data_IF_709802398488
#
_entry.id   IF_709802398488
#
_cell.length_a   1.000
_cell.length_b   1.000
_cell.length_c   1.000
_cell.angle_alpha   90.00
_cell.angle_beta   90.00
_cell.angle_gamma   90.00
#
_symmetry.space_group_name_H-M   'P 1'
#
loop_
_entity.id
_entity.type
_entity.pdbx_description
1 polymer ?
#
# COMPACT_ATOMS: atom_id res chain seq x y z
N UNK A 1 25.48 9.99 21.69
CA UNK A 1 25.06 9.20 20.50
C UNK A 1 23.75 9.34 19.83
N UNK A 2 23.77 10.37 18.84
CA UNK A 2 22.14 11.25 18.53
C UNK A 2 21.83 9.97 17.65
N UNK A 3 20.52 9.77 17.70
CA UNK A 3 19.87 9.17 17.12
C UNK A 3 19.95 9.76 15.33
N UNK A 4 20.19 9.39 14.42
CA UNK A 4 19.46 9.49 13.19
C UNK A 4 18.60 10.05 13.16
N UNK A 5 18.17 11.09 12.50
CA UNK A 5 17.12 11.71 12.53
C UNK A 5 16.02 11.14 11.13
N UNK A 6 15.39 10.50 11.52
CA UNK A 6 14.67 9.77 10.50
C UNK A 6 13.16 10.48 9.67
N UNK A 7 12.88 10.58 9.17
CA UNK A 7 11.63 11.12 8.27
C UNK A 7 10.73 10.10 9.03
N UNK A 8 9.90 10.68 9.70
CA UNK A 8 8.60 10.20 10.54
C UNK A 8 7.36 10.92 10.34
N UNK A 9 6.96 10.63 9.38
CA UNK A 9 4.82 11.36 9.13
C UNK A 9 4.49 10.85 10.50
N UNK A 10 4.48 12.05 11.28
CA UNK A 10 4.37 12.16 12.97
C UNK A 10 2.54 12.10 13.20
N UNK A 11 2.06 13.20 12.12
CA UNK A 11 0.99 14.11 12.22
C UNK A 11 0.38 14.30 10.79
N UNK A 12 -0.70 15.24 10.61
CA UNK A 12 -1.58 15.06 9.19
C UNK A 12 -0.67 16.06 8.24
N UNK A 13 0.20 17.45 8.79
CA UNK A 13 1.04 18.39 8.22
C UNK A 13 1.99 17.80 7.65
N UNK A 14 2.76 17.34 7.94
CA UNK A 14 3.87 15.63 7.63
C UNK A 14 3.75 14.84 6.46
N UNK A 15 2.23 14.64 6.83
CA UNK A 15 1.70 13.70 5.40
C UNK A 15 1.41 14.50 4.45
N UNK A 16 0.65 15.57 4.42
CA UNK A 16 -0.03 16.39 3.57
C UNK A 16 1.35 16.91 2.60
N UNK A 17 2.32 17.49 3.33
CA UNK A 17 3.85 17.89 2.99
C UNK A 17 4.29 16.65 1.91
N UNK A 18 4.42 15.79 3.28
CA UNK A 18 5.40 14.60 2.35
C UNK A 18 4.75 13.79 0.97
N UNK A 19 3.31 13.71 1.17
CA UNK A 19 2.59 13.54 0.04
C UNK A 19 2.99 14.20 -1.36
N UNK A 20 3.28 15.43 -1.25
CA UNK A 20 3.72 16.62 -2.47
C UNK A 20 4.88 16.07 -3.30
N UNK A 21 5.79 15.28 -2.09
CA UNK A 21 7.04 14.79 -2.90
C UNK A 21 7.48 13.06 -3.54
N UNK A 22 6.46 12.89 -2.95
CA UNK A 22 6.09 11.30 -3.39
C UNK A 22 6.54 10.40 -4.92
N UNK A 23 5.66 11.78 -5.93
CA UNK A 23 5.84 10.94 -6.73
C UNK A 23 7.31 11.24 -7.48
N UNK A 24 7.72 12.33 -7.26
CA UNK A 24 9.14 12.60 -7.23
C UNK A 24 10.29 11.60 -6.93
N UNK A 25 9.82 11.57 -5.51
CA UNK A 25 10.96 10.17 -4.60
C UNK A 25 10.86 8.73 -5.46
N UNK A 26 9.59 8.73 -5.56
CA UNK A 26 9.06 7.35 -6.75
C UNK A 26 9.73 7.41 -8.17
N UNK A 27 9.96 8.33 -9.15
CA UNK A 27 9.66 8.43 -10.41
C UNK A 27 10.51 6.84 -11.14
N UNK A 28 11.78 6.51 -10.56
CA UNK A 28 12.62 5.59 -10.76
C UNK A 28 12.36 4.37 -10.21
N UNK A 29 11.93 4.57 -8.98
CA UNK A 29 11.51 3.00 -8.14
C UNK A 29 10.90 1.87 -8.95
N UNK A 30 11.76 0.58 -8.05
CA UNK A 30 11.15 -0.46 -8.71
C UNK A 30 9.75 -0.43 -8.59
N UNK A 31 9.25 0.37 -7.34
CA UNK A 31 7.94 0.19 -6.54
C UNK A 31 7.18 0.53 -8.18
N UNK A 32 7.29 1.86 -8.26
CA UNK A 32 6.50 2.11 -9.54
C UNK A 32 6.87 1.56 -10.94
N UNK A 33 7.52 0.85 -11.32
CA UNK A 33 8.01 -0.18 -12.19
C UNK A 33 6.86 -1.59 -12.26
N UNK A 34 6.98 -2.01 -10.91
CA UNK A 34 5.91 -3.22 -10.39
C UNK A 34 4.47 -2.97 -10.58
N UNK A 35 3.96 -1.42 -10.15
CA UNK A 35 2.69 -0.83 -10.52
C UNK A 35 2.02 -0.82 -11.58
N UNK A 36 2.92 0.10 -12.26
CA UNK A 36 3.18 0.02 -13.98
C UNK A 36 2.87 -1.37 -14.98
N UNK A 37 3.20 -2.16 -14.17
CA UNK A 37 3.46 -3.73 -15.18
C UNK A 37 2.29 -3.88 -14.28
N UNK A 38 1.79 -4.21 -13.27
CA UNK A 38 0.27 -4.65 -12.65
C UNK A 38 -0.76 -3.60 -13.33
N UNK A 39 -0.50 -2.44 -13.67
CA UNK A 39 -1.59 -1.43 -14.41
C UNK A 39 -1.97 -1.88 -15.99
N UNK A 40 -0.49 -2.50 -16.40
CA UNK A 40 -0.79 -2.94 -17.74
C UNK A 40 -1.05 -4.32 -17.94
N UNK A 41 -0.83 -5.08 -17.14
CA UNK A 41 -1.95 -6.38 -16.88
C UNK A 41 -3.40 -6.44 -17.09
N UNK A 42 -3.82 -5.71 -16.07
CA UNK A 42 -5.32 -5.54 -16.32
C UNK A 42 -5.89 -5.10 -17.31
N UNK A 43 -5.08 -3.87 -18.25
CA UNK A 43 -5.34 -3.41 -19.59
C UNK A 43 -5.37 -4.32 -20.56
N UNK A 44 -4.33 -5.31 -20.38
CA UNK A 44 -4.46 -6.36 -21.74
C UNK A 44 -5.61 -7.50 -21.26
N UNK A 45 -6.45 -7.57 -19.65
CA UNK A 45 -6.88 -8.97 -19.59
C UNK A 45 -7.90 -8.08 -18.80
N UNK A 46 -8.74 -6.92 -19.37
CA UNK A 46 -9.94 -6.07 -19.21
C UNK A 46 -10.79 -7.40 -19.02
N UNK A 47 -11.62 -8.44 -19.93
CA UNK A 47 -11.97 -9.26 -19.92
C UNK A 47 -12.75 -9.84 -18.03
N UNK A 48 -13.62 -9.85 -17.19
CA UNK A 48 -13.90 -10.70 -16.06
C UNK A 48 -14.15 -12.11 -16.10
N UNK A 49 -13.07 -12.54 -16.82
CA UNK A 49 -13.28 -14.26 -16.88
C UNK A 49 -12.23 -14.92 -15.66
N UNK A 50 -12.99 -16.22 -15.36
CA UNK A 50 -11.72 -16.30 -14.06
C UNK A 50 -10.71 -16.42 -14.30
N UNK A 51 -9.98 -17.02 -15.63
CA UNK A 51 -8.68 -17.04 -16.01
C UNK A 51 -8.35 -15.75 -15.53
N UNK A 52 -8.48 -14.63 -16.22
CA UNK A 52 -7.78 -13.42 -16.17
C UNK A 52 -8.04 -13.00 -14.91
N UNK A 53 -8.95 -13.02 -13.95
CA UNK A 53 -8.99 -12.45 -12.66
C UNK A 53 -7.90 -13.63 -11.77
N UNK A 54 -7.33 -15.03 -12.28
CA UNK A 54 -6.55 -15.65 -11.42
C UNK A 54 -5.46 -15.01 -12.04
N UNK A 55 -5.19 -15.06 -13.41
CA UNK A 55 -4.00 -14.29 -13.66
C UNK A 55 -3.21 -12.51 -12.55
N UNK A 56 -4.40 -12.05 -12.90
CA UNK A 56 -4.23 -10.65 -12.06
C UNK A 56 -3.64 -10.50 -10.74
N UNK A 57 -4.29 -11.57 -9.78
CA UNK A 57 -4.34 -12.13 -8.46
C UNK A 57 -2.64 -12.88 -8.85
N UNK A 58 -2.40 -13.60 -8.90
CA UNK A 58 -0.85 -14.06 -9.33
C UNK A 58 0.08 -12.63 -9.34
N UNK A 59 -0.07 -12.14 -10.27
CA UNK A 59 0.31 -11.01 -11.11
C UNK A 59 1.06 -10.13 -9.55
N UNK A 60 -0.75 -9.75 -8.99
CA UNK A 60 -0.41 -8.79 -7.35
C UNK A 60 0.29 -10.06 -6.77
N UNK A 61 0.28 -10.91 -6.26
CA UNK A 61 0.77 -11.78 -5.23
C UNK A 61 2.42 -12.24 -5.44
N UNK A 62 2.55 -11.89 -6.54
CA UNK A 62 3.81 -11.83 -6.64
C UNK A 62 4.83 -10.25 -6.57
N UNK A 63 4.28 -9.14 -7.09
CA UNK A 63 4.82 -8.54 -6.91
C UNK A 63 4.81 -7.55 -5.70
N UNK A 64 3.75 -7.60 -5.06
CA UNK A 64 3.19 -7.18 -3.75
C UNK A 64 3.53 -8.36 -2.56
N UNK A 65 3.92 -9.07 -2.79
CA UNK A 65 4.12 -10.16 -1.58
C UNK A 65 3.20 -10.83 -0.82
N UNK A 66 1.95 -10.97 -1.32
CA UNK A 66 0.79 -11.02 -0.17
C UNK A 66 0.61 -12.60 0.52
N UNK A 67 2.07 -13.37 -0.03
CA UNK A 67 1.90 -14.87 0.37
C UNK A 67 0.30 -15.73 0.27
N UNK A 68 -0.03 -15.23 -1.10
CA UNK A 68 -1.58 -15.98 -1.29
C UNK A 68 -1.18 -17.38 -2.19
N UNK A 69 -0.52 -17.59 -2.73
CA UNK A 69 0.23 -18.96 -3.64
C UNK A 69 0.80 -19.83 -2.72
N UNK A 70 1.06 -19.75 -1.21
CA UNK A 70 1.72 -20.72 -0.20
C UNK A 70 0.32 -21.29 0.16
N UNK A 71 -0.90 -20.80 0.24
CA UNK A 71 -2.06 -21.32 0.18
C UNK A 71 -2.61 -22.68 -0.48
N UNK A 72 -2.89 -23.85 -0.02
CA UNK A 72 -3.73 -25.32 -0.78
C UNK A 72 -4.73 -24.00 -0.99
N UNK A 73 -5.35 -23.93 -2.36
CA UNK A 73 -6.38 -23.49 -3.35
C UNK A 73 -6.59 -21.99 -3.37
N UNK A 74 -5.86 -21.24 -2.15
CA UNK A 74 -6.24 -19.91 -1.73
C UNK A 74 -5.92 -18.83 -3.37
N UNK A 75 -5.66 -19.24 -4.32
CA UNK A 75 -5.39 -18.29 -5.15
C UNK A 75 -6.85 -18.59 -6.35
N UNK A 76 -7.29 -19.65 -6.43
CA UNK A 76 -8.21 -20.72 -6.98
C UNK A 76 -9.87 -20.04 -6.45
N UNK A 77 -9.98 -20.11 -4.94
CA UNK A 77 -11.15 -20.11 -4.18
C UNK A 77 -11.21 -18.39 -4.40
N UNK A 78 -10.41 -17.64 -4.25
CA UNK A 78 -10.76 -16.13 -4.62
C UNK A 78 -11.10 -15.70 -5.66
N UNK A 79 -10.14 -16.25 -7.24
CA UNK A 79 -10.52 -15.78 -7.95
C UNK A 79 -12.27 -16.11 -8.82
N UNK A 80 -12.21 -17.26 -8.01
CA UNK A 80 -13.94 -17.91 -8.10
C UNK A 80 -14.93 -17.07 -6.96
N UNK A 81 -14.93 -16.69 -6.37
CA UNK A 81 -15.48 -15.74 -5.33
C UNK A 81 -15.88 -14.65 -6.05
N UNK A 82 -14.35 -13.83 -6.26
CA UNK A 82 -14.29 -12.73 -7.26
C UNK A 82 -15.32 -12.87 -8.67
N UNK A 83 -14.78 -13.65 -8.98
CA UNK A 83 -15.69 -14.06 -10.86
C UNK A 83 -17.43 -14.60 -10.62
N UNK A 84 -17.51 -14.76 -9.71
CA UNK A 84 -19.33 -15.48 -8.81
C UNK A 84 -19.96 -14.05 -8.44
N UNK A 85 -19.08 -13.01 -7.74
CA UNK A 85 -19.18 -11.71 -7.90
C UNK A 85 -20.04 -10.52 -9.00
N UNK A 86 -20.50 -10.01 -8.87
CA UNK A 86 -20.87 -9.11 -10.13
C UNK A 86 -20.22 -8.23 -10.31
N UNK A 87 -19.46 -8.11 -11.35
CA UNK A 87 -18.58 -7.23 -11.93
C UNK A 87 -18.88 -5.66 -11.21
N UNK A 88 -20.09 -4.92 -11.81
CA UNK A 88 -20.27 -3.60 -11.25
C UNK A 88 -20.40 -3.95 -9.82
N UNK A 89 -19.83 -4.51 -9.19
CA UNK A 89 -20.58 -4.19 -7.59
C UNK A 89 -18.55 -4.65 -7.26
N UNK A 90 -17.52 -5.31 -7.84
CA UNK A 90 -15.96 -5.26 -7.83
C UNK A 90 -15.89 -3.95 -8.13
N UNK A 91 -16.41 -3.12 -9.30
CA UNK A 91 -15.91 -2.01 -10.23
C UNK A 91 -16.27 -1.02 -9.18
N UNK A 92 -17.76 -0.96 -8.78
CA UNK A 92 -18.32 0.55 -8.35
C UNK A 92 -19.11 0.52 -6.80
N UNK A 93 -18.78 -0.90 -6.56
CA UNK A 93 -19.91 -1.21 -4.99
C UNK A 93 -18.95 -0.23 -3.76
N UNK A 94 -20.25 0.01 -2.97
CA UNK A 94 -19.52 0.58 -1.73
C UNK A 94 -18.73 -0.46 -1.18
N UNK A 95 -17.89 -0.38 -0.06
CA UNK A 95 -17.21 -1.44 1.00
C UNK A 95 -18.16 -2.34 1.79
N UNK A 96 -18.97 -1.88 2.13
CA UNK A 96 -19.95 -2.56 2.94
C UNK A 96 -20.74 -3.44 1.73
N UNK A 97 -20.56 -3.14 0.57
CA UNK A 97 -21.71 -4.16 -0.68
C UNK A 97 -20.27 -4.82 -0.55
N UNK A 98 -19.31 -5.19 -0.79
CA UNK A 98 -18.25 -6.30 -0.40
C UNK A 98 -17.54 -6.64 0.49
N UNK A 99 -18.38 -6.30 1.97
CA UNK A 99 -18.13 -6.76 2.85
C UNK A 99 -17.79 -8.38 3.09
N UNK A 100 -18.55 -8.95 2.74
CA UNK A 100 -18.48 -10.47 2.59
C UNK A 100 -17.74 -11.12 1.77
N UNK A 101 -16.98 -10.69 1.11
CA UNK A 101 -15.98 -11.00 0.24
C UNK A 101 -14.60 -10.88 1.08
N UNK A 102 -14.16 -10.00 2.14
CA UNK A 102 -13.73 -9.56 2.53
C UNK A 102 -13.61 -10.57 4.11
N UNK A 103 -15.00 -11.00 4.50
CA UNK A 103 -15.41 -11.78 5.40
C UNK A 103 -14.78 -13.28 5.47
N UNK A 104 -14.86 -13.32 4.13
CA UNK A 104 -14.64 -15.08 3.26
C UNK A 104 -13.21 -15.28 3.80
N UNK A 105 -12.86 -17.00 3.53
CA UNK A 105 -11.41 -17.42 3.69
C UNK A 105 -11.51 -17.80 2.72
N UNK A 106 -10.44 -17.75 2.17
CA UNK A 106 -9.96 -18.29 0.77
C UNK A 106 -8.26 -19.57 1.12
N UNK A 107 -8.88 -21.12 0.34
CA UNK A 107 -7.80 -21.76 0.72
C UNK A 107 -7.63 -22.58 2.11
N UNK A 108 -6.16 -22.75 2.77
CA UNK A 108 -6.28 -23.05 3.91
C UNK A 108 -4.79 -23.70 3.99
N UNK A 109 -4.06 -23.51 5.40
CA UNK A 109 -2.72 -23.80 5.45
C UNK A 109 -2.27 -25.65 5.87
N UNK A 110 -1.56 -25.79 6.12
CA UNK A 110 -1.23 -26.94 6.35
C UNK A 110 -2.10 -27.77 7.54
N UNK A 111 -2.73 -27.01 8.20
CA UNK A 111 -3.01 -27.25 9.47
C UNK A 111 -5.06 -27.02 9.14
N UNK A 112 -5.33 -27.16 7.75
CA UNK A 112 -6.89 -26.88 6.94
C UNK A 112 -7.39 -25.56 7.74
N UNK A 113 -6.61 -24.50 8.49
CA UNK A 113 -7.32 -23.74 9.14
C UNK A 113 -7.50 -22.58 7.54
N UNK A 114 -8.67 -22.01 7.52
CA UNK A 114 -9.11 -20.83 6.63
C UNK A 114 -8.83 -19.56 6.82
N UNK A 115 -8.06 -18.86 5.76
CA UNK A 115 -7.47 -17.66 6.18
C UNK A 115 -7.91 -16.77 5.12
N UNK A 116 -8.39 -15.15 5.63
CA UNK A 116 -8.93 -14.12 4.78
C UNK A 116 -7.90 -13.75 4.31
N UNK A 117 -8.19 -12.78 2.78
CA UNK A 117 -7.31 -12.80 1.79
C UNK A 117 -7.16 -11.13 1.28
N UNK A 118 -7.74 -10.48 3.20
CA UNK A 118 -7.83 -9.07 2.45
C UNK A 118 -6.74 -8.21 2.48
N UNK A 119 -5.32 -8.28 2.39
CA UNK A 119 -4.33 -7.78 1.42
C UNK A 119 -4.27 -7.79 0.15
N UNK A 120 -4.69 -9.31 -0.29
CA UNK A 120 -4.66 -9.36 -1.63
C UNK A 120 -6.26 -9.09 -2.15
N UNK A 121 -7.14 -9.21 -1.78
CA UNK A 121 -8.00 -8.69 -2.58
C UNK A 121 -8.25 -6.86 -2.48
N UNK A 122 -7.96 -6.67 -1.44
CA UNK A 122 -7.99 -4.79 -1.35
C UNK A 122 -6.96 -4.08 -2.37
N UNK A 123 -6.00 -4.78 -3.05
CA UNK A 123 -5.06 -4.81 -3.81
C UNK A 123 -5.86 -5.01 -5.13
N UNK A 124 -6.52 -5.71 -5.13
CA UNK A 124 -7.30 -5.98 -6.44
C UNK A 124 -8.05 -5.13 -6.81
N UNK A 125 -8.87 -4.97 -5.92
CA UNK A 125 -10.21 -3.69 -5.94
C UNK A 125 -8.91 -2.52 -6.16
N UNK A 126 -8.19 -2.33 -5.95
CA UNK A 126 -7.17 -0.43 -5.93
C UNK A 126 -7.15 -0.75 -7.61
N UNK A 127 -6.76 -1.90 -8.02
CA UNK A 127 -6.19 -1.98 -9.58
C UNK A 127 -7.50 -1.87 -10.70
N UNK A 128 -8.49 -2.72 -10.82
CA UNK A 128 -10.16 -2.70 -11.03
C UNK A 128 -10.74 -1.06 -11.00
N UNK A 129 -10.47 -0.80 -9.20
CA UNK A 129 -10.86 0.73 -9.29
C UNK A 129 -9.75 2.02 -9.93
N UNK A 130 -8.69 1.94 -10.90
CA UNK A 130 -7.56 2.53 -10.84
C UNK A 130 -7.45 4.07 -10.19
N UNK A 131 -7.00 2.94 -8.95
CA UNK A 131 -6.23 3.87 -7.53
C UNK A 131 -7.70 4.04 -6.24
N UNK A 132 -8.58 3.99 -6.44
CA UNK A 132 -9.98 4.79 -6.22
C UNK A 132 -10.06 3.53 -4.47
N UNK A 133 -8.84 3.14 -4.06
CA UNK A 133 -10.07 1.98 -2.89
C UNK A 133 -8.34 1.83 -2.02
N UNK A 134 -8.37 2.14 -0.81
CA UNK A 134 -7.47 1.86 0.02
C UNK A 134 -6.87 0.57 -0.11
N UNK A 135 -5.24 0.09 -0.30
CA UNK A 135 -4.63 -0.74 -0.18
C UNK A 135 -4.25 -1.62 1.26
N UNK A 136 -5.20 -2.65 1.59
CA UNK A 136 -4.68 -3.34 3.04
C UNK A 136 -3.27 -3.49 2.86
N UNK A 137 -2.27 -2.80 4.33
CA UNK A 137 -0.81 -3.60 4.03
C UNK A 137 -0.32 -3.03 5.62
N UNK A 138 0.42 -4.09 5.87
CA UNK A 138 1.18 -3.89 7.15
C UNK A 138 1.69 -2.55 7.52
N UNK A 139 2.59 -2.16 6.48
CA UNK A 139 3.40 -0.76 6.81
C UNK A 139 2.39 0.72 6.50
N UNK A 140 1.51 0.27 6.14
CA UNK A 140 0.24 1.16 5.42
C UNK A 140 -0.56 1.52 6.97
N UNK A 141 -0.61 0.21 7.92
CA UNK A 141 -0.87 0.18 9.06
C UNK A 141 -0.45 0.91 10.35
N UNK A 142 0.95 0.68 10.18
CA UNK A 142 1.91 0.99 10.71
C UNK A 142 2.24 2.51 10.90
N UNK A 143 2.36 2.99 9.61
CA UNK A 143 1.78 4.76 9.25
C UNK A 143 0.85 5.73 9.98
N UNK A 144 -0.37 5.05 9.49
CA UNK A 144 -1.57 5.16 10.30
C UNK A 144 -1.45 5.21 11.76
N UNK A 145 -0.93 4.46 12.58
CA UNK A 145 -1.08 4.49 14.01
C UNK A 145 0.10 5.53 14.58
N UNK A 146 1.21 5.85 13.66
CA UNK A 146 1.44 6.97 14.04
C UNK A 146 1.36 8.33 14.37
N UNK A 147 0.63 9.11 13.17
CA UNK A 147 -0.10 9.34 12.74
C UNK A 147 -1.26 9.64 13.77
N UNK A 148 -2.09 9.21 14.28
CA UNK A 148 -2.88 8.78 14.63
C UNK A 148 -2.60 9.05 16.24
N UNK A 149 -1.49 8.37 16.90
CA UNK A 149 -1.32 9.17 18.23
C UNK A 149 -1.33 10.59 18.31
N UNK A 150 -0.70 11.20 17.52
CA UNK A 150 -1.03 12.53 17.14
C UNK A 150 -2.22 13.00 17.32
N UNK A 151 -3.38 12.62 16.30
CA UNK A 151 -4.50 13.18 16.10
C UNK A 151 -5.83 12.54 16.50
N UNK A 152 -5.61 11.21 17.31
CA UNK A 152 -6.81 10.97 18.03
C UNK A 152 -8.04 10.47 17.08
N UNK A 153 -7.52 10.02 15.85
CA UNK A 153 -8.90 10.17 15.00
C UNK A 153 -9.17 8.35 15.36
N UNK A 154 -8.69 7.15 15.39
CA UNK A 154 -9.24 6.08 15.59
C UNK A 154 -8.22 5.23 15.90
N UNK A 155 -8.31 4.60 17.15
CA UNK A 155 -7.27 3.47 17.89
C UNK A 155 -7.36 2.48 17.55
N UNK A 156 -6.48 1.73 16.41
CA UNK A 156 -5.99 0.39 16.41
C UNK A 156 -6.89 -0.20 14.69
N UNK A 157 -6.32 -0.37 13.74
CA UNK A 157 -6.17 -0.74 12.58
C UNK A 157 -7.07 -1.99 12.63
N UNK A 158 -8.10 -2.75 12.29
CA UNK A 158 -8.05 -4.16 11.90
C UNK A 158 -9.06 -4.35 10.85
N UNK A 159 -9.23 -5.83 10.24
CA UNK A 159 -10.04 -5.91 9.13
C UNK A 159 -11.31 -5.26 8.77
N UNK A 160 -12.30 -4.74 9.92
CA UNK A 160 -13.16 -4.24 9.81
C UNK A 160 -13.24 -2.84 9.82
N UNK A 161 -12.50 -1.63 10.33
CA UNK A 161 -12.20 -0.78 10.46
C UNK A 161 -11.50 -0.46 9.68
N UNK A 162 -10.52 -0.38 8.57
CA UNK A 162 -9.33 -0.39 7.68
C UNK A 162 -9.81 0.86 6.86
N UNK A 163 -10.82 0.21 6.31
CA UNK A 163 -11.39 0.89 5.09
C UNK A 163 -11.87 2.38 5.75
N UNK A 164 -12.75 2.89 6.76
CA UNK A 164 -13.19 3.84 6.74
C UNK A 164 -11.96 4.84 7.18
N UNK A 165 -10.99 3.78 8.24
CA UNK A 165 -10.30 4.81 8.72
C UNK A 165 -9.24 5.37 7.61
N UNK A 166 -9.07 4.66 6.29
CA UNK A 166 -7.89 5.04 5.40
C UNK A 166 -8.61 6.32 4.86
N UNK A 167 -10.08 5.99 4.26
CA UNK A 167 -10.99 7.02 3.73
C UNK A 167 -10.98 8.33 4.81
N UNK A 168 -11.33 8.24 5.82
CA UNK A 168 -11.21 9.67 6.98
C UNK A 168 -9.83 9.92 6.69
N UNK A 169 -8.75 9.42 6.75
CA UNK A 169 -7.21 9.87 7.05
C UNK A 169 -7.26 10.61 5.27
N UNK A 170 -7.75 10.39 4.47
CA UNK A 170 -7.81 10.16 3.20
C UNK A 170 -8.33 11.86 2.70
N UNK A 171 -9.26 12.16 3.71
CA UNK A 171 -10.23 13.56 3.58
C UNK A 171 -10.12 14.29 4.52
N UNK A 172 -9.21 13.98 5.92
CA UNK A 172 -8.70 14.79 6.78
C UNK A 172 -7.67 15.38 6.41
N UNK A 173 -6.82 14.90 5.44
CA UNK A 173 -5.34 15.36 5.33
C UNK A 173 -5.44 15.85 4.19
N UNK A 174 -6.71 15.95 3.16
CA UNK A 174 -6.63 16.81 1.85
C UNK A 174 -5.77 16.63 0.83
N UNK A 175 -5.74 15.06 1.27
CA UNK A 175 -4.83 14.22 -0.05
C UNK A 175 -5.72 13.78 -1.25
N UNK A 176 -7.12 13.38 -0.58
CA UNK A 176 -8.19 13.16 -1.47
C UNK A 176 -7.61 12.32 -2.49
N UNK A 177 -6.89 11.05 -2.89
CA UNK A 177 -6.50 10.51 -3.66
C UNK A 177 -6.05 9.08 -2.96
N UNK A 178 -6.42 8.28 -3.12
CA UNK A 178 -5.81 6.45 -2.41
C UNK A 178 -4.70 6.22 -2.71
N UNK A 179 -4.63 6.04 -3.74
CA UNK A 179 -2.99 5.76 -4.85
C UNK A 179 -1.93 6.61 -3.55
N UNK A 180 -1.98 7.69 -4.40
CA UNK A 180 -0.99 8.93 -3.24
C UNK A 180 -0.62 8.48 -1.44
N UNK A 181 -1.96 8.71 -0.98
CA UNK A 181 -2.26 8.34 0.52
C UNK A 181 -1.39 6.83 0.61
N UNK A 182 -1.66 6.07 -0.13
CA UNK A 182 -0.94 4.53 -0.13
C UNK A 182 0.61 4.30 -0.18
N UNK A 183 1.08 4.93 -0.98
CA UNK A 183 2.53 5.31 -1.53
C UNK A 183 2.93 6.46 -0.36
N UNK A 184 2.55 7.39 -0.09
CA UNK A 184 2.75 8.20 1.17
C UNK A 184 3.42 7.07 2.30
N UNK A 185 2.21 6.50 2.71
CA UNK A 185 2.06 5.65 3.95
C UNK A 185 3.32 4.57 3.96
N UNK A 186 3.45 4.15 3.08
CA UNK A 186 4.20 2.59 2.27
C UNK A 186 5.97 3.31 2.25
N UNK A 187 5.84 4.25 1.52
CA UNK A 187 7.43 4.99 1.68
C UNK A 187 7.92 5.43 2.78
N UNK A 188 7.24 6.39 3.57
CA UNK A 188 7.70 6.57 5.12
C UNK A 188 8.33 5.12 5.64
N UNK A 189 6.94 4.19 5.62
CA UNK A 189 7.76 3.07 6.85
C UNK A 189 8.92 2.33 6.03
N UNK A 190 9.23 1.99 4.75
CA UNK A 190 10.34 1.63 3.85
C UNK A 190 11.52 2.45 4.39
N UNK A 191 11.63 3.87 4.26
CA UNK A 191 12.93 4.48 4.66
C UNK A 191 12.94 4.36 6.41
N UNK A 192 11.42 4.50 7.17
CA UNK A 192 12.39 3.98 8.69
C UNK A 192 12.72 3.09 8.85
N UNK A 193 12.47 1.68 8.37
CA UNK A 193 12.91 0.42 8.00
C UNK A 193 13.78 0.15 7.56
N UNK A 194 14.55 0.99 6.68
CA UNK A 194 15.77 0.73 6.23
C UNK A 194 15.54 -0.37 4.93
N UNK A 195 14.58 -0.40 4.35
CA UNK A 195 14.17 -1.27 3.20
C UNK A 195 13.92 -0.60 1.76
N UNK A 196 14.78 -0.62 1.25
CA UNK A 196 15.54 0.11 -0.20
C UNK A 196 15.28 -0.45 -1.27
N UNK A 197 15.39 -1.67 -1.23
CA UNK A 197 15.31 -2.47 -2.35
C UNK A 197 14.34 -2.18 -3.74
N UNK A 198 13.12 -1.56 -3.01
CA UNK A 198 12.41 -1.21 -4.20
C UNK A 198 11.94 0.22 -4.09
N UNK A 199 12.81 1.27 -3.37
CA UNK A 199 12.61 2.38 -3.96
C UNK A 199 13.89 2.91 -4.19
N UNK A 200 15.28 2.13 -4.47
CA UNK A 200 15.78 2.10 -5.31
C UNK A 200 16.71 1.21 -6.25
N UNK A 201 17.23 1.65 -7.24
CA UNK A 201 17.42 0.65 -8.09
C UNK A 201 19.03 -0.20 -7.59
N UNK A 202 19.31 -0.98 -7.98
CA UNK A 202 20.37 -1.75 -7.58
C UNK A 202 21.62 -0.97 -7.61
N UNK A 203 21.76 -0.16 -8.60
CA UNK A 203 23.25 0.49 -8.93
C UNK A 203 22.84 2.27 -8.12
N UNK A 204 21.84 2.64 -8.37
CA UNK A 204 21.43 3.55 -7.41
C UNK A 204 22.29 3.43 -5.94
N UNK A 205 21.30 2.43 -5.23
CA UNK A 205 21.68 1.68 -3.88
C UNK A 205 23.20 1.81 -3.49
N UNK A 206 23.76 0.95 -4.62
CA UNK A 206 24.96 0.97 -4.47
C UNK A 206 25.62 2.25 -4.27
N UNK A 207 26.09 3.14 -5.60
CA UNK A 207 26.08 4.77 -5.12
C UNK A 207 26.19 5.23 -4.20
N UNK A 208 24.60 5.12 -3.53
CA UNK A 208 24.58 5.94 -2.46
C UNK A 208 25.26 4.98 -1.02
N UNK A 209 25.15 3.73 -1.04
CA UNK A 209 26.14 3.36 0.22
C UNK A 209 27.39 3.82 0.07
N UNK A 210 28.37 3.85 -1.37
CA UNK A 210 29.33 4.46 -1.13
C UNK A 210 29.98 5.71 -1.12
N UNK A 211 29.14 6.52 -1.25
CA UNK A 211 29.46 7.66 -1.10
C UNK A 211 28.83 8.54 0.27
N UNK A 212 28.09 7.74 1.39
CA UNK A 212 27.26 7.47 2.58
C UNK A 212 28.10 6.89 3.26
N UNK A 213 28.85 7.66 4.35
CA UNK A 213 29.01 6.62 5.63
C UNK A 213 27.79 5.99 5.90
N UNK A 214 27.38 5.37 6.74
CA UNK A 214 25.73 4.62 6.69
C UNK A 214 24.80 5.14 7.59
N UNK A 215 25.20 6.33 8.34
CA UNK A 215 24.71 7.03 9.15
C UNK A 215 23.69 7.94 8.41
N UNK A 216 24.13 8.55 7.13
CA UNK A 216 23.40 9.71 6.49
C UNK A 216 22.63 9.13 5.98
N UNK A 217 22.42 7.66 5.16
CA UNK A 217 21.23 7.57 4.12
C UNK A 217 19.86 7.57 4.92
N UNK A 218 19.70 7.58 6.19
CA UNK A 218 18.31 7.77 7.00
C UNK A 218 18.15 9.09 7.26
N UNK A 219 19.30 10.23 6.75
CA UNK A 219 18.43 11.51 6.72
C UNK A 219 18.33 12.56 5.53
N UNK A 220 17.75 11.70 4.65
CA UNK A 220 17.05 12.42 3.06
C UNK A 220 15.75 12.62 3.45
N UNK A 221 15.65 14.08 4.24
CA UNK A 221 14.42 14.97 4.14
C UNK A 221 15.49 16.17 3.85
N UNK A 222 14.82 17.46 2.82
CA UNK A 222 15.83 18.76 2.97
C UNK A 222 15.00 19.23 3.85
N UNK A 223 16.04 19.32 5.06
CA UNK A 223 15.95 20.64 6.51
C UNK A 223 15.81 21.83 6.13
N UNK A 224 15.01 22.52 4.80
CA UNK A 224 15.46 23.89 4.54
C UNK A 224 13.83 24.33 4.26
N UNK A 225 13.08 25.29 5.07
CA UNK A 225 12.07 26.44 5.29
C UNK A 225 11.24 26.07 6.49
N UNK A 226 11.37 25.44 7.66
CA UNK A 226 10.66 25.72 8.71
C UNK A 226 11.75 26.39 9.70
N UNK A 227 10.90 27.82 9.80
CA UNK A 227 11.90 28.74 10.27
C UNK A 227 12.56 30.12 9.41
N UNK A 228 11.84 30.75 8.48
CA UNK A 228 12.21 31.51 8.09
C UNK A 228 10.46 32.66 7.53
N UNK A 229 9.54 32.38 8.19
CA UNK A 229 8.73 33.30 7.78
C UNK A 229 8.03 33.34 9.40
N UNK A 230 8.32 33.85 10.47
CA UNK A 230 7.51 34.82 11.44
C UNK A 230 8.20 35.34 12.24
N UNK A 231 8.46 36.52 11.43
CA UNK A 231 8.32 37.96 12.14
C UNK A 231 7.45 39.31 11.86
#
# INVERSE_FOLDING_TARGET
>A
MTKPYQPQISNLEDLKLFSEQIMERLKDSPYLKEKEFIKETFKKTREQTFYNIKLRLLVIDSLFSTNMSKRYFGIDDLAKAIHDTEQALIQKGSYEQLEELFKQSYGFNRELNGLKATSLLSKYIHFVRSGNFPIYDSLVKKAYWQINKEEKITPNLDDTNFYYALKSLNEISGINNFELLDMTLWYSQKITQGSFSLIYSKEDLKNKLATTSHTSLLQEIPNEERFKQSK
#
